data_IF_968280528310
#
_entry.id   IF_968280528310
#
_cell.length_a   1.000
_cell.length_b   1.000
_cell.length_c   1.000
_cell.angle_alpha   90.00
_cell.angle_beta   90.00
_cell.angle_gamma   90.00
#
_symmetry.space_group_name_H-M   'P 1'
#
loop_
_entity.id
_entity.type
_entity.pdbx_description
1 polymer ?
#
# COMPACT_ATOMS: atom_id res chain seq x y z
N UNK A 1 -8.20 11.69 -11.08
CA UNK A 1 -8.82 10.74 -9.96
C UNK A 1 -9.62 11.71 -8.89
N UNK A 2 -10.75 11.61 -8.90
CA UNK A 2 -11.76 11.91 -7.88
C UNK A 2 -11.88 11.13 -6.52
N UNK A 3 -11.27 11.90 -5.28
CA UNK A 3 -11.60 10.97 -4.15
C UNK A 3 -13.02 11.45 -3.94
N UNK A 4 -13.75 11.00 -3.16
CA UNK A 4 -15.45 10.76 -2.83
C UNK A 4 -14.87 11.82 -1.14
N UNK A 5 -16.14 12.68 -1.08
CA UNK A 5 -16.17 13.26 0.38
C UNK A 5 -16.91 12.30 1.25
N UNK A 6 -16.85 11.51 1.02
CA UNK A 6 -17.71 10.28 1.96
C UNK A 6 -16.64 9.48 2.00
N UNK A 7 -15.46 9.48 1.32
CA UNK A 7 -14.48 8.49 1.57
C UNK A 7 -12.79 9.22 2.69
N UNK A 8 -13.63 10.74 2.17
CA UNK A 8 -12.44 11.61 3.15
C UNK A 8 -13.32 11.55 4.59
N UNK A 9 -14.86 11.71 4.48
CA UNK A 9 -15.50 11.49 5.78
C UNK A 9 -15.21 10.12 6.51
N UNK A 10 -14.95 9.23 6.31
CA UNK A 10 -15.21 7.88 6.86
C UNK A 10 -13.38 7.44 7.38
N UNK A 11 -12.80 8.56 6.43
CA UNK A 11 -11.39 8.38 6.88
C UNK A 11 -10.72 9.31 7.85
N UNK A 12 -11.35 10.33 7.88
CA UNK A 12 -11.51 11.15 9.59
C UNK A 12 -12.00 11.19 9.97
N UNK A 13 -13.35 10.07 10.59
CA UNK A 13 -14.78 9.84 11.11
C UNK A 13 -13.73 9.85 12.55
N UNK A 14 -12.51 8.99 13.30
CA UNK A 14 -11.71 9.15 14.31
C UNK A 14 -10.88 10.49 14.70
N UNK A 15 -10.57 11.56 13.87
CA UNK A 15 -9.50 12.55 13.35
C UNK A 15 -9.86 13.40 15.08
N UNK A 16 -8.77 13.41 16.06
CA UNK A 16 -9.37 14.61 17.39
C UNK A 16 -8.31 15.48 17.72
N UNK A 17 -6.76 15.27 17.13
CA UNK A 17 -6.03 16.20 16.84
C UNK A 17 -4.91 15.76 15.73
N UNK A 18 -4.05 17.49 15.20
CA UNK A 18 -3.05 17.11 13.85
C UNK A 18 -2.41 15.95 13.90
N UNK A 19 -1.60 15.56 14.97
CA UNK A 19 -0.58 14.09 15.20
C UNK A 19 -1.65 12.97 14.52
N UNK A 20 -2.33 13.21 14.80
CA UNK A 20 -3.56 11.56 13.85
C UNK A 20 -3.69 11.77 12.71
N UNK A 21 -3.22 12.69 12.05
CA UNK A 21 -3.24 13.18 10.72
C UNK A 21 -1.45 13.32 9.71
N UNK A 22 -1.03 14.03 10.53
CA UNK A 22 0.36 14.44 10.02
C UNK A 22 1.47 13.40 11.06
N UNK A 23 1.49 13.01 12.09
CA UNK A 23 2.37 12.62 13.20
C UNK A 23 2.46 11.52 12.50
N UNK A 24 4.16 10.71 13.53
CA UNK A 24 5.04 9.43 12.79
C UNK A 24 3.91 8.00 12.48
N UNK A 25 2.42 8.46 13.17
CA UNK A 25 1.53 6.94 12.91
C UNK A 25 0.45 7.90 12.24
N UNK A 26 0.40 9.30 11.75
CA UNK A 26 -0.18 9.56 11.04
C UNK A 26 -1.24 9.02 9.83
N UNK A 27 -1.97 9.50 9.37
CA UNK A 27 -3.28 8.05 8.31
C UNK A 27 -2.32 8.76 7.44
N UNK A 28 -1.80 10.02 6.93
CA UNK A 28 -1.44 10.01 6.01
C UNK A 28 -0.01 9.29 5.87
N UNK A 29 0.65 8.54 6.56
CA UNK A 29 2.01 7.76 6.38
C UNK A 29 1.30 6.73 6.83
N UNK A 30 0.50 6.34 6.99
CA UNK A 30 -0.62 4.51 6.64
C UNK A 30 -1.06 4.80 5.55
N UNK A 31 -1.69 5.67 4.60
CA UNK A 31 -2.13 5.58 3.28
C UNK A 31 -1.13 4.99 2.50
N UNK A 32 -0.18 6.13 2.67
CA UNK A 32 0.87 6.44 1.71
C UNK A 32 1.64 4.91 1.47
N UNK A 33 2.20 4.33 2.88
CA UNK A 33 2.35 3.18 2.86
C UNK A 33 1.18 2.03 2.38
N UNK A 34 0.12 2.39 2.68
CA UNK A 34 -0.34 0.92 2.24
C UNK A 34 -0.81 1.15 0.60
N UNK A 35 -1.26 2.12 -0.24
CA UNK A 35 -1.11 2.50 -1.28
C UNK A 35 0.13 1.90 -2.21
N UNK A 36 1.43 2.43 -1.47
CA UNK A 36 2.75 1.79 -2.13
C UNK A 36 2.79 0.59 -1.64
N UNK A 37 2.55 0.01 -1.07
CA UNK A 37 2.44 -1.58 -1.14
C UNK A 37 1.38 -2.58 -2.00
N UNK A 38 0.43 -1.33 -2.50
CA UNK A 38 -0.45 -2.22 -3.34
C UNK A 38 0.28 -2.06 -4.62
N UNK A 39 0.38 -1.07 -4.56
CA UNK A 39 1.45 -0.85 -6.43
C UNK A 39 2.87 -1.37 -6.70
N UNK A 40 3.13 -1.79 -5.51
CA UNK A 40 4.41 -3.24 -5.68
C UNK A 40 3.64 -4.47 -5.95
N UNK A 41 2.59 -4.94 -4.80
CA UNK A 41 1.32 -6.30 -5.13
C UNK A 41 1.84 -6.42 -6.67
N UNK A 42 0.30 -5.37 -7.24
CA UNK A 42 0.31 -5.23 -8.69
C UNK A 42 1.56 -5.88 -9.72
N UNK A 43 2.74 -4.63 -9.59
CA UNK A 43 3.53 -4.93 -10.22
C UNK A 43 4.43 -6.07 -10.10
N UNK A 44 4.21 -6.96 -9.18
CA UNK A 44 4.73 -8.16 -8.91
C UNK A 44 4.23 -9.62 -9.79
N UNK A 45 2.41 -9.20 -9.61
CA UNK A 45 1.45 -9.68 -10.55
C UNK A 45 1.69 -10.04 -12.02
N UNK A 46 2.25 -8.63 -12.30
CA UNK A 46 2.40 -8.45 -13.40
C UNK A 46 3.52 -8.89 -13.99
N UNK A 47 4.81 -8.80 -13.61
CA UNK A 47 6.11 -9.31 -13.52
C UNK A 47 6.39 -10.85 -13.35
N UNK A 48 5.78 -11.59 -12.78
CA UNK A 48 5.34 -13.18 -12.35
C UNK A 48 3.70 -13.60 -13.53
N UNK A 49 3.49 -12.91 -14.24
CA UNK A 49 1.84 -12.97 -14.63
C UNK A 49 1.43 -13.57 -14.19
N UNK A 50 1.37 -14.12 -12.52
CA UNK A 50 0.22 -14.29 -11.54
C UNK A 50 -0.04 -14.42 -10.58
N UNK A 51 -1.15 -13.60 -9.72
CA UNK A 51 -1.59 -13.72 -8.37
C UNK A 51 -1.12 -14.03 -7.95
N UNK A 52 -1.36 -14.08 -6.37
CA UNK A 52 -1.02 -14.50 -5.03
C UNK A 52 -2.01 -15.56 -5.21
N UNK A 53 -1.31 -16.31 -5.16
CA UNK A 53 -1.57 -18.57 -5.03
C UNK A 53 -2.26 -18.83 -6.27
N UNK A 54 -1.71 -18.23 -7.13
CA UNK A 54 -3.08 -18.28 -8.74
C UNK A 54 -1.58 -19.72 -8.87
N UNK A 55 -2.45 -20.73 -10.16
CA UNK A 55 -1.51 -21.78 -10.47
C UNK A 55 -0.22 -20.72 -11.46
N UNK A 56 1.36 -21.61 -11.22
CA UNK A 56 2.03 -20.83 -11.90
C UNK A 56 2.34 -21.14 -13.27
N UNK A 57 1.86 -20.78 -14.40
CA UNK A 57 2.19 -20.80 -15.45
C UNK A 57 3.63 -20.26 -16.64
N UNK A 58 4.34 -19.54 -15.60
CA UNK A 58 5.00 -18.53 -16.15
C UNK A 58 6.25 -19.53 -17.39
N UNK A 59 6.91 -19.50 -18.04
CA UNK A 59 8.01 -20.29 -18.92
C UNK A 59 8.97 -20.28 -17.54
N UNK A 60 9.74 -19.74 -16.92
CA UNK A 60 10.86 -20.30 -16.00
C UNK A 60 10.73 -20.29 -14.46
N UNK A 61 9.37 -20.58 -14.16
CA UNK A 61 8.94 -21.29 -12.61
C UNK A 61 9.20 -20.36 -11.65
N UNK A 62 9.01 -19.21 -11.90
CA UNK A 62 9.64 -17.79 -10.63
C UNK A 62 8.50 -17.92 -10.27
N UNK A 63 8.65 -18.09 -8.82
CA UNK A 63 7.51 -18.07 -7.81
C UNK A 63 7.74 -17.22 -6.52
N UNK A 64 6.79 -16.58 -6.18
CA UNK A 64 6.75 -15.59 -5.14
C UNK A 64 7.19 -15.75 -3.93
N UNK A 65 8.35 -15.19 -3.49
CA UNK A 65 8.82 -15.69 -1.95
C UNK A 65 9.15 -14.79 -0.91
N UNK A 66 7.66 -14.83 -0.23
CA UNK A 66 7.54 -13.87 0.89
C UNK A 66 7.88 -11.92 0.36
N UNK A 67 8.31 -11.24 1.84
CA UNK A 67 8.31 -10.50 1.44
C UNK A 67 9.37 -9.50 2.82
N UNK A 68 9.94 -8.30 2.07
CA UNK A 68 10.85 -7.85 2.94
C UNK A 68 10.65 -6.97 3.45
N UNK A 69 11.00 -6.32 4.20
CA UNK A 69 10.70 -5.05 5.43
C UNK A 69 11.50 -3.88 4.74
N UNK A 70 11.36 -2.48 4.25
CA UNK A 70 12.07 -1.78 3.99
C UNK A 70 11.59 -0.55 5.00
N UNK A 71 12.38 0.34 5.20
CA UNK A 71 11.74 1.80 5.66
C UNK A 71 12.36 2.76 4.91
N UNK A 72 11.47 3.27 4.48
CA UNK A 72 11.39 4.50 3.70
C UNK A 72 11.67 5.76 4.09
N UNK A 73 11.94 7.06 3.65
CA UNK A 73 11.86 7.97 3.64
C UNK A 73 11.43 9.02 3.13
N UNK A 74 10.32 9.77 3.70
CA UNK A 74 9.54 10.73 2.70
C UNK A 74 8.57 11.99 3.39
N UNK A 75 8.37 12.58 2.74
CA UNK A 75 7.59 14.06 3.15
C UNK A 75 6.98 13.85 4.30
N UNK A 76 6.23 13.15 4.69
CA UNK A 76 5.93 12.87 6.10
C UNK A 76 6.61 11.76 7.28
N UNK A 77 7.85 11.76 7.13
CA UNK A 77 8.83 11.05 7.48
C UNK A 77 9.21 9.75 7.10
#
# INVERSE_FOLDING_TARGET
MTVSNELIDRLLADYKKPEDLIGENGLLKQLTKRLVERALEAEMAEHLGHGKNEPVANPKGNTRNGKSRKTLKGEFG
#
